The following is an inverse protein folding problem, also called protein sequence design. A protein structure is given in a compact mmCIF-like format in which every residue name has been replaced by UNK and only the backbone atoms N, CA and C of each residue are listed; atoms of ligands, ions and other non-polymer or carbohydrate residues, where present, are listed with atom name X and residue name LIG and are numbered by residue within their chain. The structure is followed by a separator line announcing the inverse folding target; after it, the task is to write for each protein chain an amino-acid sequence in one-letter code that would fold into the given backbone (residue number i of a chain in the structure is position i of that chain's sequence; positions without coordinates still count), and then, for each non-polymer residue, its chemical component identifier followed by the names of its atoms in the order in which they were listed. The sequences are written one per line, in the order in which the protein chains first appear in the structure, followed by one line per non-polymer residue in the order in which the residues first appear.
data_IF_991256615790
#
_entry.id   IF_991256615790
#
_cell.length_a   1.000
_cell.length_b   1.000
_cell.length_c   1.000
_cell.angle_alpha   90.00
_cell.angle_beta   90.00
_cell.angle_gamma   90.00
#
_symmetry.space_group_name_H-M   'P 1'
#
loop_
_entity.id
_entity.type
_entity.pdbx_description
1 polymer ?
#
# COMPACT_ATOMS: atom_id res chain seq x y z
N UNK A 1 -16.18 -9.08 -6.37
CA UNK A 1 -15.45 -9.01 -7.50
C UNK A 1 -15.05 -7.67 -7.02
N UNK A 2 -14.08 -6.75 -7.90
CA UNK A 2 -14.07 -5.74 -8.22
C UNK A 2 -15.34 -4.42 -8.91
N UNK A 3 -15.96 -5.17 -9.47
CA UNK A 3 -17.43 -4.69 -8.88
C UNK A 3 -18.21 -4.69 -7.77
N UNK A 4 -18.16 -5.31 -6.99
CA UNK A 4 -18.88 -5.70 -5.74
C UNK A 4 -18.37 -3.97 -4.86
N UNK A 5 -17.31 -4.38 -5.10
CA UNK A 5 -16.18 -2.65 -4.61
C UNK A 5 -17.09 -1.64 -4.69
N UNK A 6 -17.45 -1.62 -5.74
CA UNK A 6 -18.48 -0.33 -6.28
C UNK A 6 -19.78 0.33 -5.66
N UNK A 7 -20.35 -1.02 -5.01
CA UNK A 7 -21.23 -1.16 -4.32
C UNK A 7 -21.33 -0.66 -2.88
N UNK A 8 -20.25 -0.98 -2.41
CA UNK A 8 -20.12 -0.51 -0.51
C UNK A 8 -20.43 1.11 -0.40
N UNK A 9 -20.88 1.84 0.53
CA UNK A 9 -21.20 3.31 0.63
C UNK A 9 -19.86 4.15 0.89
N UNK A 10 -18.48 3.83 1.31
CA UNK A 10 -17.16 4.32 1.12
C UNK A 10 -16.18 3.61 1.52
N UNK A 11 -15.18 3.95 0.43
CA UNK A 11 -13.75 2.98 0.57
C UNK A 11 -12.73 4.53 0.95
N UNK A 12 -12.34 4.31 1.91
CA UNK A 12 -11.31 4.96 2.64
C UNK A 12 -9.67 4.65 1.73
N UNK A 13 -9.44 6.12 1.22
CA UNK A 13 -8.28 6.16 0.48
C UNK A 13 -7.60 7.53 0.70
N UNK A 14 -6.12 7.46 0.70
CA UNK A 14 -5.18 8.67 1.17
C UNK A 14 -5.36 9.92 0.16
N UNK A 15 -6.27 11.00 0.53
CA UNK A 15 -6.55 12.18 0.16
C UNK A 15 -5.46 12.60 -0.66
N UNK A 16 -5.63 12.87 -2.39
CA UNK A 16 -4.60 13.36 -3.09
C UNK A 16 -3.44 12.58 -3.45
N UNK A 17 -3.48 10.93 -2.82
CA UNK A 17 -2.49 9.88 -3.04
C UNK A 17 -2.76 9.02 -4.53
N UNK A 18 -1.28 8.28 -4.49
CA UNK A 18 -1.37 7.17 -6.20
C UNK A 18 -2.66 6.58 -6.21
N UNK A 19 -3.43 6.31 -4.59
CA UNK A 19 -3.81 5.13 -5.29
C UNK A 19 -5.58 5.64 -4.96
N UNK A 20 -5.92 6.78 -4.37
CA UNK A 20 -7.38 7.67 -4.80
C UNK A 20 -7.06 8.01 -6.79
N UNK A 21 -6.03 8.59 -6.91
CA UNK A 21 -5.86 8.51 -8.67
C UNK A 21 -5.78 7.78 -9.27
N UNK A 22 -5.52 6.01 -8.94
CA UNK A 22 -5.53 5.46 -9.78
C UNK A 22 -7.24 4.94 -9.65
N UNK A 23 -7.73 4.72 -8.53
CA UNK A 23 -9.33 4.34 -8.30
C UNK A 23 -9.98 4.71 -8.74
N UNK A 24 -10.00 6.53 -9.01
CA UNK A 24 -10.79 7.31 -9.96
C UNK A 24 -10.66 7.15 -11.94
N UNK A 25 -9.32 6.55 -11.88
CA UNK A 25 -9.43 6.81 -13.61
C UNK A 25 -9.70 5.21 -13.76
N UNK A 26 -9.69 4.22 -12.34
CA UNK A 26 -10.68 3.27 -12.94
C UNK A 26 -12.40 3.06 -12.23
N UNK A 27 -12.74 4.84 -12.44
CA UNK A 27 -14.21 5.19 -12.58
C UNK A 27 -14.50 4.80 -11.04
N UNK A 28 -13.87 4.27 -9.88
CA UNK A 28 -14.26 4.93 -8.48
C UNK A 28 -15.01 5.60 -7.93
N UNK A 29 -16.35 5.77 -8.02
CA UNK A 29 -17.03 6.92 -7.30
C UNK A 29 -17.60 7.48 -5.78
N UNK A 30 -17.04 6.08 -5.26
CA UNK A 30 -17.55 5.59 -3.75
C UNK A 30 -16.33 6.00 -3.07
N UNK A 31 -15.36 7.07 -2.99
CA UNK A 31 -13.73 7.13 -2.33
C UNK A 31 -14.46 8.33 -1.50
N UNK A 32 -13.70 8.08 -0.12
CA UNK A 32 -13.98 8.97 0.65
C UNK A 32 -12.08 9.40 0.79
N UNK A 33 -11.98 10.66 0.88
CA UNK A 33 -10.58 10.85 1.02
C UNK A 33 -10.27 11.23 2.15
N UNK A 34 -9.56 10.69 3.07
CA UNK A 34 -8.96 10.71 4.35
C UNK A 34 -7.87 11.53 4.33
N UNK A 35 -7.46 12.92 5.31
CA UNK A 35 -6.51 13.85 4.99
C UNK A 35 -5.56 13.75 6.38
N UNK A 36 -6.14 12.88 7.22
CA UNK A 36 -5.26 12.51 8.20
C UNK A 36 -5.16 10.81 8.93
N UNK A 37 -4.24 10.42 8.06
CA UNK A 37 -4.13 9.11 7.96
C UNK A 37 -4.07 8.29 9.18
N UNK A 38 -3.56 8.94 10.48
CA UNK A 38 -3.61 8.36 11.64
C UNK A 38 -4.92 8.10 12.55
N UNK A 39 -5.67 8.71 11.56
CA UNK A 39 -7.03 8.32 11.50
C UNK A 39 -8.40 7.23 10.87
N UNK A 40 -7.44 6.77 9.90
CA UNK A 40 -7.85 5.57 8.72
C UNK A 40 -8.52 4.50 9.14
N UNK A 41 -7.70 4.03 10.48
CA UNK A 41 -8.05 2.36 11.04
C UNK A 41 -9.20 2.83 11.48
N UNK A 42 -9.33 4.19 13.01
CA UNK A 42 -10.14 3.86 13.44
C UNK A 42 -11.59 4.31 12.59
N UNK A 43 -11.47 5.02 11.50
CA UNK A 43 -12.69 4.88 10.95
C UNK A 43 -13.23 3.39 10.19
N UNK A 44 -12.45 2.86 9.85
CA UNK A 44 -12.71 1.49 9.55
C UNK A 44 -13.39 0.77 10.60
N UNK A 45 -12.81 0.72 11.85
CA UNK A 45 -13.28 0.45 12.95
C UNK A 45 -14.96 0.21 13.48
N UNK A 46 -14.76 1.65 13.14
CA UNK A 46 -15.81 2.86 14.17
C UNK A 46 -17.03 2.59 12.40
N UNK A 47 -16.91 1.72 11.46
CA UNK A 47 -18.11 1.68 11.03
C UNK A 47 -18.18 3.05 9.79
N UNK A 48 -17.53 3.93 9.81
CA UNK A 48 -17.59 5.07 9.28
C UNK A 48 -16.73 4.92 7.56
N UNK A 49 -16.25 4.37 7.59
CA UNK A 49 -15.86 3.54 6.37
C UNK A 49 -15.92 1.90 6.12
N UNK A 50 -16.32 1.20 5.21
CA UNK A 50 -16.02 0.02 4.58
C UNK A 50 -15.30 -0.68 4.78
N UNK A 51 -14.32 -0.07 3.56
CA UNK A 51 -13.20 -0.66 3.08
C UNK A 51 -11.95 0.62 3.12
N UNK A 52 -10.60 0.65 3.80
CA UNK A 52 -9.67 1.16 3.74
C UNK A 52 -8.43 0.22 2.43
N UNK A 53 -7.87 1.48 1.58
CA UNK A 53 -7.19 1.37 1.20
C UNK A 53 -5.62 1.57 1.19
N UNK A 54 -4.66 0.60 2.00
CA UNK A 54 -3.68 0.97 2.25
C UNK A 54 -2.30 -0.19 1.61
N UNK A 55 -0.99 0.25 1.70
CA UNK A 55 0.28 -0.71 1.61
C UNK A 55 0.44 -1.36 2.76
N UNK A 56 1.32 -2.55 2.88
CA UNK A 56 1.32 -3.23 4.05
C UNK A 56 2.10 -2.78 5.02
N UNK A 57 3.00 -1.69 4.49
CA UNK A 57 4.10 -0.74 5.33
C UNK A 57 3.17 0.14 6.01
N UNK A 58 2.15 0.74 5.80
CA UNK A 58 1.27 1.98 6.44
C UNK A 58 0.50 1.29 7.05
N UNK A 59 -0.26 -0.03 6.55
CA UNK A 59 -1.04 -0.16 7.56
C UNK A 59 -0.27 -0.86 8.91
N UNK A 60 0.62 -1.72 8.92
CA UNK A 60 1.82 -2.42 9.62
C UNK A 60 1.65 -0.81 10.67
N UNK A 61 2.14 0.45 10.29
CA UNK A 61 2.71 1.39 11.12
C UNK A 61 1.63 2.16 11.88
N UNK A 62 0.08 1.92 11.04
CA UNK A 62 -1.03 1.84 11.46
C UNK A 62 -1.56 1.47 12.96
N UNK A 63 -1.12 0.21 12.40
CA UNK A 63 -1.98 -0.87 13.56
C UNK A 63 -1.05 -0.94 14.93
N UNK A 64 0.48 -0.32 14.63
CA UNK A 64 1.33 -0.01 15.96
C UNK A 64 0.96 0.52 16.68
N UNK A 65 -0.39 1.68 16.70
CA UNK A 65 -0.54 2.68 17.07
C UNK A 65 -2.32 3.01 17.41
N UNK A 66 -2.75 1.21 17.43
CA UNK A 66 -3.83 0.85 18.06
C UNK A 66 -3.89 -0.41 18.61
N UNK A 67 -4.97 -0.43 19.47
CA UNK A 67 -4.89 -2.02 19.94
C UNK A 67 -5.42 -3.30 19.10
N UNK A 68 -5.70 -2.58 17.53
CA UNK A 68 -6.28 -3.80 16.73
C UNK A 68 -4.62 -4.12 16.19
N UNK A 69 -5.37 -5.69 15.60
CA UNK A 69 -4.50 -6.46 14.95
C UNK A 69 -4.62 -6.66 13.83
N UNK A 70 -3.83 -7.39 12.55
CA UNK A 70 -4.12 -7.83 11.72
C UNK A 70 -5.16 -9.07 11.05
N UNK A 71 -5.46 -9.57 12.10
CA UNK A 71 -6.48 -10.80 12.57
C UNK A 71 -7.85 -9.55 12.35
N UNK A 72 -8.06 -9.02 13.15
CA UNK A 72 -9.16 -8.25 12.98
C UNK A 72 -9.45 -7.53 11.80
N UNK A 73 -8.73 -7.25 11.02
CA UNK A 73 -8.72 -7.50 9.76
C UNK A 73 -8.91 -8.03 8.37
N UNK A 74 -9.41 -7.63 7.31
CA UNK A 74 -9.75 -8.85 6.26
C UNK A 74 -9.42 -8.60 5.23
N UNK A 75 -8.45 -8.73 4.47
CA UNK A 75 -7.83 -8.33 3.29
C UNK A 75 -8.86 -8.52 1.82
N UNK A 76 -9.68 -7.86 1.91
CA UNK A 76 -11.10 -8.17 0.89
C UNK A 76 -10.72 -7.83 -0.42
N UNK A 77 -9.58 -6.92 -1.16
CA UNK A 77 -9.27 -6.99 -2.85
C UNK A 77 -7.53 -6.68 -2.64
N UNK A 78 -6.36 -7.24 -3.78
CA UNK A 78 -5.48 -6.58 -3.94
C UNK A 78 -5.56 -6.68 -5.53
N UNK A 79 -5.33 -5.05 -5.69
CA UNK A 79 -5.36 -4.27 -7.13
C UNK A 79 -3.85 -3.64 -7.60
N UNK A 80 -2.97 -4.69 -7.00
CA UNK A 80 -1.48 -3.85 -7.74
C UNK A 80 -0.32 -4.39 -6.77
N UNK A 81 0.60 -4.90 -6.97
CA UNK A 81 2.07 -5.06 -6.35
C UNK A 81 2.75 -3.93 -6.70
N UNK A 82 3.48 -2.77 -6.04
CA UNK A 82 3.79 -1.70 -6.65
C UNK A 82 5.73 -1.79 -5.80
N UNK A 83 6.68 -2.30 -6.32
CA UNK A 83 8.16 -2.06 -5.60
C UNK A 83 8.42 -0.40 -5.74
N UNK A 84 9.25 -0.35 -4.49
CA UNK A 84 9.67 0.96 -4.33
C UNK A 84 11.39 1.43 -4.86
N UNK A 85 11.27 1.91 -5.44
CA UNK A 85 12.86 2.52 -5.62
C UNK A 85 13.36 3.78 -5.33
N UNK A 86 14.65 3.82 -5.11
CA UNK A 86 15.46 5.05 -5.08
C UNK A 86 15.68 5.67 -6.44
N UNK A 87 14.89 7.31 -6.35
CA UNK A 87 14.69 7.75 -7.34
C UNK A 87 16.00 8.39 -7.86
N UNK A 88 16.74 8.84 -8.42
CA UNK A 88 17.95 9.87 -8.69
C UNK A 88 17.55 10.91 -9.92
N UNK A 89 17.93 11.88 -10.15
CA UNK A 89 18.14 13.14 -10.95
C UNK A 89 18.80 12.40 -12.35
N UNK A 90 18.40 12.98 -13.35
CA UNK A 90 18.74 12.21 -14.74
C UNK A 90 20.52 12.69 -15.31
N UNK A 91 21.14 13.91 -14.15
CA UNK A 91 21.99 14.05 -14.15
C UNK A 91 23.24 13.62 -13.26
N UNK A 92 23.03 12.62 -12.54
CA UNK A 92 23.55 11.57 -11.69
C UNK A 92 24.69 11.32 -12.55
N UNK A 93 26.15 12.15 -11.47
CA UNK A 93 27.42 10.48 -12.79
C UNK A 93 27.01 9.43 -12.54
N UNK A 94 27.87 8.27 -13.29
CA UNK A 94 27.59 6.53 -13.27
C UNK A 94 28.29 6.18 -12.15
N UNK A 95 29.75 7.06 -11.65
CA UNK A 95 30.25 6.59 -10.67
C UNK A 95 29.31 6.81 -9.43
N UNK A 96 28.91 7.96 -9.27
CA UNK A 96 27.65 7.95 -8.06
C UNK A 96 26.51 6.91 -8.16
N UNK A 97 25.94 6.71 -9.34
CA UNK A 97 25.00 5.45 -9.19
C UNK A 97 25.38 3.97 -8.99
N UNK A 98 26.72 3.99 -9.42
CA UNK A 98 27.12 2.44 -9.53
C UNK A 98 27.44 2.15 -7.39
N UNK A 99 27.62 4.01 -6.98
CA UNK A 99 27.78 3.41 -5.33
C UNK A 99 26.73 3.08 -4.62
N UNK A 100 25.57 3.60 -4.86
CA UNK A 100 24.04 2.92 -4.87
C UNK A 100 24.04 2.09 -4.83
N UNK A 101 24.05 1.38 -6.26
CA UNK A 101 23.46 0.19 -6.49
C UNK A 101 24.53 -0.84 -5.94
N UNK A 102 25.32 -1.13 -5.69
CA UNK A 102 26.76 -1.76 -4.79
C UNK A 102 26.02 -1.75 -3.48
N UNK A 103 25.61 -0.34 -2.62
CA UNK A 103 25.55 -0.63 -1.67
C UNK A 103 23.96 -1.14 -1.08
N UNK A 104 23.02 -1.33 -2.44
CA UNK A 104 21.86 -1.74 -2.01
C UNK A 104 22.21 -3.18 -2.43
N UNK A 105 22.96 -4.13 -3.19
CA UNK A 105 23.50 -5.14 -3.45
C UNK A 105 23.75 -5.92 -2.43
N UNK A 106 25.02 -5.22 -1.83
CA UNK A 106 25.42 -5.57 -0.59
C UNK A 106 24.29 -5.65 0.84
N UNK A 107 23.16 -4.82 0.93
CA UNK A 107 22.33 -4.97 1.92
C UNK A 107 21.34 -6.17 1.21
N UNK A 108 21.22 -6.59 0.31
CA UNK A 108 20.01 -7.88 0.03
C UNK A 108 21.08 -8.88 0.14
N UNK A 109 22.24 -9.06 -0.27
CA UNK A 109 23.14 -10.14 -0.13
C UNK A 109 23.15 -10.79 1.14
N UNK A 110 23.80 -9.49 2.46
CA UNK A 110 23.88 -10.29 3.57
C UNK A 110 22.58 -10.10 4.21
N UNK A 111 21.43 -9.83 3.53
CA UNK A 111 19.99 -10.49 3.96
C UNK A 111 19.73 -9.11 5.43
N UNK A 112 19.93 -8.38 5.56
CA UNK A 112 19.86 -6.68 6.51
C UNK A 112 18.61 -6.39 5.45
N UNK A 113 18.31 -6.64 4.02
CA UNK A 113 17.25 -5.94 3.60
C UNK A 113 15.92 -6.73 4.27
N UNK A 114 15.85 -8.47 4.21
CA UNK A 114 14.94 -8.97 4.66
C UNK A 114 14.78 -8.26 6.03
N UNK A 115 16.02 -7.91 6.69
CA UNK A 115 15.72 -7.78 8.03
C UNK A 115 15.00 -6.83 8.27
N UNK A 116 15.09 -5.75 7.40
CA UNK A 116 14.41 -4.16 7.56
C UNK A 116 13.17 -4.26 6.83
N UNK A 117 12.42 -5.14 6.02
CA UNK A 117 11.65 -5.18 5.17
C UNK A 117 10.27 -5.94 6.93
N UNK A 118 10.90 -7.19 7.27
CA UNK A 118 9.75 -7.57 8.31
C UNK A 118 10.07 -6.64 9.52
N UNK A 119 11.04 -5.53 9.71
CA UNK A 119 10.66 -5.01 11.17
C UNK A 119 10.03 -4.06 10.73
N UNK A 120 9.70 -3.26 9.66
CA UNK A 120 8.54 -2.60 8.90
C UNK A 120 7.28 -3.18 8.53
N UNK A 121 7.25 -5.16 8.94
CA UNK A 121 5.82 -5.64 8.82
C UNK A 121 5.31 -5.58 7.26
N UNK A 122 6.27 -5.46 6.29
CA UNK A 122 6.06 -6.17 4.93
C UNK A 122 6.20 -7.82 5.03
N UNK A 123 5.39 -8.37 4.45
CA UNK A 123 4.77 -9.77 4.29
C UNK A 123 4.99 -10.01 2.96
N UNK A 124 5.53 -11.37 2.55
CA UNK A 124 5.24 -11.67 1.05
C UNK A 124 4.18 -12.70 0.59
N UNK A 125 3.57 -13.20 1.78
CA UNK A 125 2.59 -14.46 1.60
C UNK A 125 1.28 -14.08 2.14
N UNK A 126 0.86 -12.99 1.17
CA UNK A 126 -0.69 -12.60 1.54
C UNK A 126 -1.49 -12.95 0.74
N UNK A 127 -2.67 -13.44 1.12
CA UNK A 127 -3.86 -14.20 0.30
C UNK A 127 -5.35 -13.50 0.11
N UNK A 128 -5.66 -12.33 -0.62
CA UNK A 128 -6.66 -11.68 -0.57
C UNK A 128 -7.91 -12.78 -0.63
N UNK A 129 -9.06 -12.27 -0.20
CA UNK A 129 -10.14 -12.86 -0.57
C UNK A 129 -10.18 -12.99 -2.32
N UNK A 130 -10.33 -11.92 -2.51
CA UNK A 130 -10.07 -11.81 -4.04
C UNK A 130 -9.00 -11.20 -4.92
N UNK A 131 -8.67 -11.96 -5.75
CA UNK A 131 -7.72 -10.83 -6.67
C UNK A 131 -8.16 -10.87 -8.21
N UNK A 132 -6.87 -9.97 -8.51
CA UNK A 132 -7.16 -9.48 -10.01
C UNK A 132 -6.61 -7.65 -10.04
N UNK A 133 -6.07 -8.26 -11.18
CA UNK A 133 -5.32 -7.24 -11.56
C UNK A 133 -6.13 -5.88 -11.97
N UNK A 134 -5.73 -4.50 -11.82
CA UNK A 134 -6.44 -3.33 -12.55
C UNK A 134 -5.45 -3.18 -13.86
N UNK A 135 -5.66 -4.22 -14.66
CA UNK A 135 -5.15 -3.83 -16.24
C UNK A 135 -6.44 -2.75 -16.94
N UNK A 136 -5.70 -1.76 -17.13
CA UNK A 136 -5.94 -0.89 -18.12
C UNK A 136 -6.12 -1.46 -19.59
N UNK A 137 -7.23 -2.15 -19.31
CA UNK A 137 -7.66 -2.30 -20.85
C UNK A 137 -6.82 -1.83 -22.11
N UNK A 138 -5.32 -2.66 -22.95
CA UNK A 138 -5.05 -2.08 -23.94
C UNK A 138 -6.05 -1.11 -25.20
#
# INVERSE_FOLDING_TARGET
SIEGLRHVEAIGVQAGGAHEQALRTYGFENLEPIYNQGSSIQMLAAGRIDLLVSSDIELFEQLNKTALTREDLELVYSFGRGDLYLAFSKQISASALQVWQSAYDHIVENGEFGRIMAKHGVMDDQHPLLEGDLSIGQ
#
